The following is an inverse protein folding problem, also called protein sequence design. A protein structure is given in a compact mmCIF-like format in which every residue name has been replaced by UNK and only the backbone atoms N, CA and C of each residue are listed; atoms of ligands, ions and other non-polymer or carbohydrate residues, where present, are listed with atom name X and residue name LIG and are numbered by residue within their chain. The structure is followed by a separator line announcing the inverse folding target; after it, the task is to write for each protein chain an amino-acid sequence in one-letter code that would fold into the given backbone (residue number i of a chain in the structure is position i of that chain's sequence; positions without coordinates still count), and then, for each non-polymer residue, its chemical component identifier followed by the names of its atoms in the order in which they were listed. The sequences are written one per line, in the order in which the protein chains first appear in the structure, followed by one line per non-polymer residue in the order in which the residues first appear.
data_IF_338648982559
#
_entry.id   IF_338648982559
#
_cell.length_a   1.000
_cell.length_b   1.000
_cell.length_c   1.000
_cell.angle_alpha   90.00
_cell.angle_beta   90.00
_cell.angle_gamma   90.00
#
_symmetry.space_group_name_H-M   'P 1'
#
loop_
_entity.id
_entity.type
_entity.pdbx_description
1 polymer ?
2 non-polymer ?
3 non-polymer ?
4 non-polymer ?
5 non-polymer ?
6 non-polymer ?
7 non-polymer ?
8 non-polymer ?
9 water ?
#
# COMPACT_ATOMS: atom_id res chain seq x y z
N UNK A 1 16.37 1.16 0.68
CA UNK A 1 14.94 1.42 0.51
C UNK A 1 14.27 1.72 1.85
N UNK A 2 12.95 1.77 1.83
CA UNK A 2 12.14 2.11 3.00
C UNK A 2 12.39 1.14 4.16
N UNK A 3 12.42 -0.19 3.91
CA UNK A 3 12.67 -1.16 4.97
C UNK A 3 14.02 -0.90 5.61
N UNK A 4 15.06 -0.67 4.79
CA UNK A 4 16.38 -0.38 5.33
C UNK A 4 16.34 0.88 6.21
N UNK A 5 15.58 1.90 5.76
CA UNK A 5 15.49 3.15 6.50
C UNK A 5 14.90 2.92 7.88
N UNK A 6 13.88 2.06 7.96
CA UNK A 6 13.32 1.69 9.24
C UNK A 6 14.41 1.09 10.15
N UNK A 7 15.25 0.21 9.57
CA UNK A 7 16.31 -0.42 10.33
C UNK A 7 17.32 0.65 10.78
N UNK A 8 17.63 1.58 9.89
CA UNK A 8 18.59 2.63 10.23
C UNK A 8 18.06 3.44 11.42
N UNK A 9 16.81 3.88 11.28
CA UNK A 9 16.20 4.71 12.31
C UNK A 9 16.13 3.95 13.62
N UNK A 10 15.60 2.71 13.59
CA UNK A 10 15.54 1.92 14.80
C UNK A 10 16.92 1.76 15.43
N UNK A 11 17.98 1.60 14.65
CA UNK A 11 19.32 1.32 15.17
C UNK A 11 19.80 2.42 16.11
N UNK A 12 19.34 3.67 15.87
CA UNK A 12 19.70 4.82 16.69
C UNK A 12 18.44 5.66 16.95
N UNK A 13 17.40 5.02 17.50
CA UNK A 13 16.05 5.58 17.50
C UNK A 13 16.01 6.91 18.27
N UNK A 14 16.65 6.96 19.44
CA UNK A 14 16.56 8.15 20.26
C UNK A 14 17.21 9.34 19.56
N UNK A 15 18.33 9.13 18.88
CA UNK A 15 19.03 10.22 18.20
C UNK A 15 18.18 10.73 17.03
N UNK A 16 17.73 9.83 16.15
CA UNK A 16 16.92 10.24 15.01
C UNK A 16 15.62 10.90 15.50
N UNK A 17 14.97 10.28 16.49
CA UNK A 17 13.70 10.75 17.03
C UNK A 17 13.84 12.20 17.48
N UNK A 18 14.86 12.47 18.30
CA UNK A 18 15.13 13.84 18.78
C UNK A 18 15.47 14.78 17.62
N UNK A 19 16.35 14.34 16.70
CA UNK A 19 16.83 15.23 15.64
C UNK A 19 15.68 15.61 14.71
N UNK A 20 14.83 14.62 14.35
CA UNK A 20 13.72 14.86 13.46
C UNK A 20 12.63 15.69 14.14
N UNK A 21 12.31 15.40 15.39
CA UNK A 21 11.29 16.15 16.11
C UNK A 21 11.73 17.62 16.26
N UNK A 22 13.00 17.85 16.58
CA UNK A 22 13.54 19.20 16.68
C UNK A 22 13.45 19.90 15.32
N UNK A 23 13.75 19.18 14.22
CA UNK A 23 13.67 19.77 12.90
C UNK A 23 12.24 20.21 12.61
N UNK A 24 11.28 19.37 12.96
CA UNK A 24 9.86 19.69 12.92
C UNK A 24 9.51 20.94 13.74
N UNK A 25 9.87 20.99 15.03
CA UNK A 25 9.48 22.12 15.86
C UNK A 25 10.11 23.41 15.33
N UNK A 26 11.36 23.32 14.88
CA UNK A 26 12.07 24.52 14.47
C UNK A 26 11.57 25.02 13.11
N UNK A 27 11.16 24.12 12.21
CA UNK A 27 10.64 24.53 10.91
C UNK A 27 9.21 25.07 11.06
N UNK A 28 8.44 24.54 12.03
CA UNK A 28 7.04 24.91 12.25
C UNK A 28 6.84 25.33 13.69
N UNK A 29 7.41 26.51 14.08
CA UNK A 29 7.47 26.85 15.49
C UNK A 29 6.12 26.97 16.19
N UNK A 30 5.05 27.28 15.43
CA UNK A 30 3.72 27.37 15.98
C UNK A 30 3.28 26.00 16.52
N UNK A 31 3.89 24.90 16.04
CA UNK A 31 3.59 23.55 16.50
C UNK A 31 4.07 23.31 17.93
N UNK A 32 5.03 24.11 18.41
CA UNK A 32 5.55 23.89 19.75
C UNK A 32 4.45 24.13 20.80
N UNK A 33 3.41 24.89 20.44
CA UNK A 33 2.26 25.13 21.34
C UNK A 33 1.60 23.82 21.82
N UNK A 34 1.68 22.70 21.07
CA UNK A 34 1.08 21.44 21.52
C UNK A 34 1.92 20.79 22.62
N UNK A 35 3.12 21.33 22.86
CA UNK A 35 4.13 20.74 23.72
C UNK A 35 4.53 21.77 24.79
N UNK A 36 3.54 22.14 25.60
CA UNK A 36 3.61 23.30 26.50
C UNK A 36 4.95 23.32 27.24
N UNK A 37 5.46 22.11 27.57
CA UNK A 37 6.62 21.87 28.43
C UNK A 37 7.98 22.13 27.74
N UNK A 38 7.99 22.15 26.41
CA UNK A 38 9.17 22.29 25.56
C UNK A 38 9.33 23.74 25.09
N UNK A 39 8.34 24.59 25.39
CA UNK A 39 8.35 26.02 25.09
C UNK A 39 9.53 26.67 25.82
N UNK A 40 10.29 27.51 25.12
CA UNK A 40 11.36 28.27 25.74
C UNK A 40 12.63 27.47 26.10
N UNK A 41 12.86 26.35 25.40
CA UNK A 41 14.03 25.51 25.59
C UNK A 41 14.79 25.39 24.29
N UNK A 42 16.12 25.53 24.36
CA UNK A 42 16.96 25.31 23.19
C UNK A 42 17.02 23.81 22.87
N UNK A 43 17.59 23.48 21.70
CA UNK A 43 17.79 22.09 21.28
C UNK A 43 18.63 21.31 22.30
N UNK A 44 19.69 21.95 22.78
CA UNK A 44 20.59 21.29 23.73
C UNK A 44 19.89 21.19 25.07
N UNK A 45 19.06 22.18 25.45
CA UNK A 45 18.32 22.02 26.70
C UNK A 45 17.54 20.69 26.59
N UNK A 46 16.75 20.59 25.53
CA UNK A 46 15.81 19.48 25.31
C UNK A 46 16.56 18.14 25.25
N UNK A 47 17.69 18.10 24.54
CA UNK A 47 18.53 16.91 24.52
C UNK A 47 18.96 16.50 25.94
N UNK A 48 19.18 17.46 26.86
CA UNK A 48 19.66 17.15 28.20
C UNK A 48 18.59 16.36 28.96
N UNK A 49 17.32 16.51 28.52
CA UNK A 49 16.23 16.10 29.37
C UNK A 49 15.75 14.71 28.95
N UNK A 50 15.78 13.77 29.90
CA UNK A 50 15.39 12.39 29.64
C UNK A 50 13.93 12.29 29.15
N UNK A 51 13.04 13.13 29.69
CA UNK A 51 11.62 13.04 29.34
C UNK A 51 11.37 13.44 27.87
N UNK A 52 12.10 14.44 27.38
CA UNK A 52 12.01 14.82 25.98
C UNK A 52 12.43 13.60 25.14
N UNK A 53 13.57 13.03 25.48
CA UNK A 53 14.08 11.87 24.79
C UNK A 53 13.08 10.70 24.89
N UNK A 54 12.50 10.49 26.07
CA UNK A 54 11.60 9.37 26.28
C UNK A 54 10.35 9.54 25.39
N UNK A 55 9.77 10.74 25.40
CA UNK A 55 8.56 11.04 24.62
C UNK A 55 8.83 10.76 23.14
N UNK A 56 9.91 11.37 22.66
CA UNK A 56 10.22 11.40 21.24
C UNK A 56 10.52 9.97 20.80
N UNK A 57 11.22 9.21 21.64
CA UNK A 57 11.55 7.84 21.28
C UNK A 57 10.25 7.03 21.16
N UNK A 58 9.29 7.28 22.07
CA UNK A 58 8.05 6.50 22.05
C UNK A 58 7.21 6.78 20.81
N UNK A 59 7.19 8.05 20.40
CA UNK A 59 6.53 8.49 19.18
C UNK A 59 7.15 7.80 17.97
N UNK A 60 8.46 7.91 17.84
CA UNK A 60 9.15 7.35 16.68
C UNK A 60 9.09 5.81 16.71
N UNK A 61 9.10 5.21 17.90
CA UNK A 61 8.93 3.76 17.96
C UNK A 61 7.61 3.36 17.28
N UNK A 62 6.53 4.03 17.66
CA UNK A 62 5.23 3.69 17.09
C UNK A 62 5.27 3.99 15.59
N UNK A 63 5.87 5.12 15.21
CA UNK A 63 5.96 5.49 13.80
C UNK A 63 6.63 4.37 13.03
N UNK A 64 7.70 3.79 13.56
CA UNK A 64 8.41 2.73 12.86
C UNK A 64 7.58 1.43 12.83
N UNK A 65 6.81 1.14 13.90
CA UNK A 65 5.90 -0.01 13.92
C UNK A 65 4.89 0.15 12.77
N UNK A 66 4.29 1.35 12.64
CA UNK A 66 3.28 1.62 11.61
C UNK A 66 3.93 1.49 10.23
N UNK A 67 5.13 2.09 10.07
CA UNK A 67 5.88 1.99 8.81
C UNK A 67 6.19 0.54 8.45
N UNK A 68 6.63 -0.29 9.42
CA UNK A 68 7.02 -1.66 9.16
C UNK A 68 5.80 -2.51 8.80
N UNK A 69 4.64 -2.17 9.36
CA UNK A 69 3.40 -2.92 9.08
C UNK A 69 2.78 -2.51 7.76
N UNK A 70 3.22 -1.40 7.17
CA UNK A 70 2.70 -0.93 5.89
C UNK A 70 3.12 -1.88 4.76
N UNK A 71 2.33 -1.86 3.67
CA UNK A 71 2.69 -2.50 2.43
C UNK A 71 2.85 -1.42 1.37
N UNK A 72 4.00 -1.38 0.70
CA UNK A 72 4.29 -0.37 -0.30
C UNK A 72 3.87 1.02 0.20
N UNK A 73 4.23 1.32 1.46
CA UNK A 73 4.08 2.63 2.07
C UNK A 73 2.62 2.97 2.37
N UNK A 74 1.75 1.96 2.34
CA UNK A 74 0.33 2.11 2.69
C UNK A 74 0.10 1.56 4.09
N UNK A 75 -0.22 2.43 5.07
CA UNK A 75 -0.38 1.95 6.44
C UNK A 75 -1.67 1.17 6.62
N UNK A 76 -1.74 0.34 7.65
CA UNK A 76 -2.98 -0.36 8.02
C UNK A 76 -3.99 0.67 8.52
N UNK A 77 -5.26 0.42 8.19
CA UNK A 77 -6.38 1.19 8.70
C UNK A 77 -6.40 1.20 10.23
N UNK A 78 -6.10 0.05 10.84
CA UNK A 78 -6.09 -0.10 12.29
C UNK A 78 -5.08 0.88 12.92
N UNK A 79 -3.89 0.97 12.31
CA UNK A 79 -2.86 1.84 12.87
C UNK A 79 -3.24 3.32 12.79
N UNK A 80 -3.82 3.70 11.66
CA UNK A 80 -4.41 5.03 11.51
C UNK A 80 -5.39 5.30 12.65
N UNK A 81 -6.20 4.30 12.99
CA UNK A 81 -7.26 4.48 13.98
C UNK A 81 -6.66 4.73 15.36
N UNK A 82 -5.62 3.95 15.70
CA UNK A 82 -4.89 4.15 16.95
C UNK A 82 -4.48 5.62 17.05
N UNK A 83 -3.84 6.13 16.00
CA UNK A 83 -3.30 7.49 16.04
C UNK A 83 -4.42 8.54 16.17
N UNK A 84 -5.61 8.29 15.58
CA UNK A 84 -6.71 9.23 15.65
C UNK A 84 -7.39 9.18 17.03
N UNK A 85 -7.49 7.99 17.64
CA UNK A 85 -8.27 7.77 18.86
C UNK A 85 -7.43 7.96 20.13
N UNK A 86 -6.10 8.07 19.99
CA UNK A 86 -5.28 8.38 21.16
C UNK A 86 -5.73 9.71 21.78
N UNK A 87 -5.97 9.70 23.10
CA UNK A 87 -6.37 10.89 23.86
C UNK A 87 -5.43 12.05 23.46
N UNK A 88 -4.11 11.78 23.49
CA UNK A 88 -3.06 12.77 23.29
C UNK A 88 -3.18 13.48 21.93
N UNK A 89 -3.93 12.89 20.98
CA UNK A 89 -4.07 13.42 19.63
C UNK A 89 -5.46 14.04 19.39
N UNK A 90 -6.25 14.27 20.47
CA UNK A 90 -7.64 14.72 20.34
C UNK A 90 -7.79 16.10 19.68
N UNK A 91 -6.81 17.01 19.81
CA UNK A 91 -6.96 18.34 19.22
C UNK A 91 -6.32 18.49 17.84
N UNK A 92 -5.76 17.40 17.25
CA UNK A 92 -4.91 17.52 16.06
C UNK A 92 -5.73 17.45 14.78
N UNK A 93 -5.25 18.12 13.72
CA UNK A 93 -5.73 17.96 12.35
C UNK A 93 -4.68 17.22 11.52
N UNK A 94 -5.03 16.80 10.29
CA UNK A 94 -4.11 16.12 9.39
C UNK A 94 -2.88 17.00 9.07
N UNK A 95 -3.05 18.33 9.11
CA UNK A 95 -1.97 19.28 8.80
C UNK A 95 -0.81 19.17 9.79
N UNK A 96 -1.10 18.81 11.05
CA UNK A 96 -0.07 18.62 12.08
C UNK A 96 0.85 17.47 11.67
N UNK A 97 0.24 16.41 11.15
CA UNK A 97 0.98 15.24 10.69
C UNK A 97 1.73 15.53 9.41
N UNK A 98 1.04 16.22 8.49
CA UNK A 98 1.62 16.73 7.26
C UNK A 98 2.90 17.50 7.58
N UNK A 99 2.87 18.38 8.60
CA UNK A 99 4.06 19.16 8.91
C UNK A 99 5.19 18.24 9.37
N UNK A 100 4.84 17.27 10.23
CA UNK A 100 5.83 16.35 10.77
C UNK A 100 6.52 15.61 9.62
N UNK A 101 5.73 15.13 8.64
CA UNK A 101 6.30 14.34 7.57
C UNK A 101 7.09 15.19 6.60
N UNK A 102 6.70 16.47 6.37
CA UNK A 102 7.51 17.33 5.54
C UNK A 102 8.86 17.53 6.21
N UNK A 103 8.87 17.78 7.51
CA UNK A 103 10.11 17.94 8.26
C UNK A 103 10.98 16.69 8.15
N UNK A 104 10.36 15.52 8.28
CA UNK A 104 11.11 14.27 8.29
C UNK A 104 11.75 14.05 6.92
N UNK A 105 10.99 14.31 5.83
CA UNK A 105 11.51 14.15 4.48
C UNK A 105 12.63 15.16 4.21
N UNK A 106 12.44 16.42 4.60
CA UNK A 106 13.50 17.43 4.45
C UNK A 106 14.77 17.05 5.24
N UNK A 107 14.62 16.55 6.47
CA UNK A 107 15.75 16.05 7.24
C UNK A 107 16.52 14.98 6.46
N UNK A 108 15.78 14.01 5.92
CA UNK A 108 16.37 12.92 5.17
C UNK A 108 17.10 13.50 3.95
N UNK A 109 16.46 14.41 3.20
CA UNK A 109 17.07 14.97 2.00
C UNK A 109 18.37 15.71 2.36
N UNK A 110 18.42 16.31 3.55
CA UNK A 110 19.57 17.11 3.98
C UNK A 110 20.70 16.28 4.62
N UNK A 111 20.44 15.02 4.95
CA UNK A 111 21.29 14.21 5.82
C UNK A 111 22.59 13.77 5.17
N UNK A 112 22.61 13.63 3.85
CA UNK A 112 23.78 13.06 3.21
C UNK A 112 23.80 11.54 3.26
N UNK A 113 22.76 10.92 3.83
CA UNK A 113 22.58 9.48 3.78
C UNK A 113 21.52 9.13 2.72
N UNK A 114 21.60 7.88 2.21
CA UNK A 114 20.77 7.40 1.12
C UNK A 114 19.43 6.87 1.65
N UNK A 115 18.74 7.71 2.43
CA UNK A 115 17.34 7.47 2.77
C UNK A 115 16.49 7.43 1.50
N UNK A 116 15.40 6.67 1.56
CA UNK A 116 14.47 6.60 0.44
C UNK A 116 13.41 7.67 0.65
N UNK A 117 13.84 8.94 0.55
CA UNK A 117 13.02 10.10 0.92
C UNK A 117 11.65 10.06 0.25
N UNK A 118 11.63 9.71 -1.04
CA UNK A 118 10.41 9.64 -1.82
C UNK A 118 9.41 8.68 -1.16
N UNK A 119 9.89 7.56 -0.59
CA UNK A 119 9.01 6.60 0.05
C UNK A 119 8.43 7.15 1.36
N UNK A 120 9.24 7.92 2.11
CA UNK A 120 8.75 8.53 3.32
C UNK A 120 7.71 9.63 2.97
N UNK A 121 7.91 10.32 1.84
CA UNK A 121 6.95 11.35 1.42
C UNK A 121 5.61 10.67 1.13
N UNK A 122 5.68 9.56 0.40
CA UNK A 122 4.50 8.79 0.03
C UNK A 122 3.81 8.20 1.26
N UNK A 123 4.59 7.61 2.18
CA UNK A 123 4.09 7.04 3.41
C UNK A 123 3.35 8.12 4.20
N UNK A 124 3.97 9.31 4.34
CA UNK A 124 3.30 10.41 5.03
C UNK A 124 1.98 10.82 4.37
N UNK A 125 1.95 10.87 3.03
CA UNK A 125 0.73 11.25 2.28
C UNK A 125 -0.35 10.19 2.54
N UNK A 126 0.06 8.91 2.49
CA UNK A 126 -0.87 7.82 2.71
C UNK A 126 -1.38 7.80 4.14
N UNK A 127 -0.49 8.05 5.10
CA UNK A 127 -0.92 8.08 6.49
C UNK A 127 -1.90 9.24 6.71
N UNK A 128 -1.63 10.41 6.12
CA UNK A 128 -2.52 11.58 6.24
C UNK A 128 -3.92 11.24 5.68
N UNK A 129 -3.98 10.63 4.49
CA UNK A 129 -5.24 10.20 3.88
C UNK A 129 -5.95 9.24 4.85
N UNK A 130 -5.22 8.27 5.42
CA UNK A 130 -5.80 7.26 6.30
C UNK A 130 -6.30 7.89 7.62
N UNK A 131 -5.60 8.90 8.17
CA UNK A 131 -6.08 9.56 9.39
C UNK A 131 -7.39 10.28 9.11
N UNK A 132 -7.44 10.95 7.96
CA UNK A 132 -8.60 11.72 7.56
C UNK A 132 -9.81 10.79 7.48
N UNK A 133 -9.59 9.61 6.87
CA UNK A 133 -10.60 8.56 6.74
C UNK A 133 -11.06 8.04 8.09
N UNK A 134 -10.14 7.88 9.06
CA UNK A 134 -10.44 7.44 10.41
C UNK A 134 -11.12 8.51 11.26
N UNK A 135 -11.36 9.70 10.70
CA UNK A 135 -12.17 10.76 11.30
C UNK A 135 -11.41 12.02 11.67
N UNK A 136 -10.13 12.19 11.24
CA UNK A 136 -9.36 13.33 11.70
C UNK A 136 -9.67 14.51 10.78
N UNK A 137 -9.94 15.68 11.38
CA UNK A 137 -10.28 16.88 10.61
C UNK A 137 -9.01 17.42 9.92
N UNK B 1 0.29 4.88 -16.57
CA UNK B 1 0.62 4.07 -15.41
C UNK B 1 -0.52 3.12 -15.04
N UNK B 2 -0.51 2.59 -13.82
CA UNK B 2 -1.49 1.60 -13.37
C UNK B 2 -2.92 2.14 -13.48
N UNK B 3 -3.16 3.38 -13.02
CA UNK B 3 -4.49 3.97 -13.02
C UNK B 3 -4.99 4.12 -14.46
N UNK B 4 -4.12 4.56 -15.39
CA UNK B 4 -4.52 4.64 -16.78
C UNK B 4 -4.79 3.26 -17.36
N UNK B 5 -4.04 2.23 -16.94
CA UNK B 5 -4.22 0.90 -17.46
C UNK B 5 -5.63 0.40 -17.14
N UNK B 6 -6.13 0.75 -15.95
CA UNK B 6 -7.49 0.39 -15.59
C UNK B 6 -8.50 0.98 -16.60
N UNK B 7 -8.32 2.27 -16.92
CA UNK B 7 -9.14 2.90 -17.95
C UNK B 7 -8.99 2.20 -19.31
N UNK B 8 -7.76 1.88 -19.71
CA UNK B 8 -7.53 1.19 -20.99
C UNK B 8 -8.29 -0.14 -21.07
N UNK B 9 -8.15 -0.93 -20.01
CA UNK B 9 -8.81 -2.23 -19.99
C UNK B 9 -10.32 -2.03 -20.02
N UNK B 10 -10.85 -1.14 -19.17
CA UNK B 10 -12.28 -0.86 -19.10
C UNK B 10 -12.83 -0.39 -20.46
N UNK B 11 -12.02 0.33 -21.23
CA UNK B 11 -12.49 0.84 -22.52
C UNK B 11 -12.67 -0.24 -23.59
N UNK B 12 -12.17 -1.46 -23.35
CA UNK B 12 -12.33 -2.55 -24.29
C UNK B 12 -12.35 -3.87 -23.51
N UNK B 13 -13.22 -3.92 -22.49
CA UNK B 13 -13.05 -4.88 -21.41
C UNK B 13 -13.26 -6.31 -21.91
N UNK B 14 -14.27 -6.54 -22.75
CA UNK B 14 -14.57 -7.92 -23.14
C UNK B 14 -13.36 -8.50 -23.88
N UNK B 15 -12.73 -7.69 -24.73
CA UNK B 15 -11.60 -8.12 -25.54
C UNK B 15 -10.39 -8.43 -24.65
N UNK B 16 -10.05 -7.46 -23.78
CA UNK B 16 -8.94 -7.66 -22.86
C UNK B 16 -9.20 -8.81 -21.90
N UNK B 17 -10.41 -8.89 -21.33
CA UNK B 17 -10.74 -9.95 -20.37
C UNK B 17 -10.56 -11.33 -21.03
N UNK B 18 -11.14 -11.49 -22.24
CA UNK B 18 -11.01 -12.77 -22.93
C UNK B 18 -9.55 -13.06 -23.26
N UNK B 19 -8.85 -12.06 -23.80
CA UNK B 19 -7.47 -12.27 -24.25
C UNK B 19 -6.55 -12.65 -23.09
N UNK B 20 -6.73 -12.01 -21.93
CA UNK B 20 -5.89 -12.30 -20.76
C UNK B 20 -6.26 -13.65 -20.18
N UNK B 21 -7.55 -13.96 -20.13
CA UNK B 21 -7.98 -15.22 -19.54
C UNK B 21 -7.50 -16.37 -20.42
N UNK B 22 -7.56 -16.19 -21.75
CA UNK B 22 -7.04 -17.21 -22.68
C UNK B 22 -5.54 -17.39 -22.47
N UNK B 23 -4.82 -16.30 -22.27
CA UNK B 23 -3.38 -16.39 -22.03
C UNK B 23 -3.13 -17.23 -20.79
N UNK B 24 -3.95 -16.99 -19.75
CA UNK B 24 -3.86 -17.73 -18.51
C UNK B 24 -4.11 -19.24 -18.76
N UNK B 25 -5.21 -19.56 -19.43
CA UNK B 25 -5.57 -20.97 -19.60
C UNK B 25 -4.55 -21.65 -20.50
N UNK B 26 -4.04 -20.96 -21.54
CA UNK B 26 -3.06 -21.56 -22.44
C UNK B 26 -1.73 -21.77 -21.71
N UNK B 27 -1.36 -20.84 -20.83
CA UNK B 27 -0.11 -20.97 -20.08
C UNK B 27 -0.23 -22.07 -19.02
N UNK B 28 -1.42 -22.19 -18.41
CA UNK B 28 -1.69 -23.09 -17.30
C UNK B 28 -2.93 -23.96 -17.57
N UNK B 29 -2.82 -24.89 -18.55
CA UNK B 29 -3.99 -25.63 -19.00
C UNK B 29 -4.67 -26.46 -17.90
N UNK B 30 -3.92 -26.88 -16.89
CA UNK B 30 -4.50 -27.66 -15.80
C UNK B 30 -5.38 -26.78 -14.90
N UNK B 31 -5.32 -25.45 -15.04
CA UNK B 31 -6.24 -24.56 -14.33
C UNK B 31 -7.68 -24.77 -14.82
N UNK B 32 -7.86 -25.38 -15.99
CA UNK B 32 -9.20 -25.58 -16.53
C UNK B 32 -9.99 -26.53 -15.63
N UNK B 33 -9.31 -27.25 -14.73
CA UNK B 33 -9.95 -28.16 -13.77
C UNK B 33 -11.01 -27.42 -12.96
N UNK B 34 -10.94 -26.07 -12.80
CA UNK B 34 -11.87 -25.34 -11.95
C UNK B 34 -13.09 -24.87 -12.71
N UNK B 35 -13.08 -25.02 -14.03
CA UNK B 35 -14.11 -24.47 -14.88
C UNK B 35 -14.90 -25.61 -15.52
N UNK B 36 -16.16 -25.31 -15.84
CA UNK B 36 -17.01 -26.26 -16.53
C UNK B 36 -16.86 -26.01 -18.03
N UNK B 37 -16.51 -27.08 -18.76
CA UNK B 37 -16.74 -27.13 -20.19
C UNK B 37 -15.70 -26.28 -20.90
N UNK B 38 -14.53 -26.00 -20.32
CA UNK B 38 -13.52 -25.28 -21.09
C UNK B 38 -12.51 -26.22 -21.74
N UNK B 39 -12.36 -27.47 -21.26
CA UNK B 39 -11.36 -28.37 -21.80
C UNK B 39 -11.74 -28.77 -23.22
N UNK B 40 -10.76 -29.12 -24.04
CA UNK B 40 -10.99 -29.69 -25.34
C UNK B 40 -11.44 -28.67 -26.38
N UNK B 41 -11.19 -27.38 -26.15
CA UNK B 41 -11.72 -26.30 -27.00
C UNK B 41 -10.60 -25.31 -27.33
N UNK B 42 -10.52 -24.94 -28.63
CA UNK B 42 -9.66 -23.86 -29.11
C UNK B 42 -10.16 -22.52 -28.54
N UNK B 43 -9.29 -21.51 -28.62
CA UNK B 43 -9.65 -20.15 -28.19
C UNK B 43 -10.93 -19.69 -28.90
N UNK B 44 -11.04 -19.90 -30.22
CA UNK B 44 -12.23 -19.43 -30.93
C UNK B 44 -13.49 -20.13 -30.45
N UNK B 45 -13.42 -21.45 -30.16
CA UNK B 45 -14.52 -22.21 -29.62
C UNK B 45 -14.92 -21.63 -28.26
N UNK B 46 -13.96 -21.37 -27.35
CA UNK B 46 -14.28 -20.77 -26.06
C UNK B 46 -15.00 -19.45 -26.26
N UNK B 47 -14.51 -18.63 -27.18
CA UNK B 47 -15.04 -17.28 -27.42
C UNK B 47 -16.48 -17.29 -27.94
N UNK B 48 -16.96 -18.42 -28.48
CA UNK B 48 -18.35 -18.52 -28.95
C UNK B 48 -19.25 -19.21 -27.93
N UNK B 49 -18.69 -19.55 -26.77
CA UNK B 49 -19.53 -20.03 -25.66
C UNK B 49 -20.10 -18.81 -24.92
N UNK B 50 -21.43 -18.72 -24.76
CA UNK B 50 -22.00 -17.52 -24.16
C UNK B 50 -21.44 -17.30 -22.75
N UNK B 51 -21.28 -18.39 -22.00
CA UNK B 51 -20.90 -18.16 -20.61
C UNK B 51 -19.43 -17.71 -20.51
N UNK B 52 -18.59 -18.07 -21.49
CA UNK B 52 -17.17 -17.73 -21.44
C UNK B 52 -16.98 -16.21 -21.41
N UNK B 53 -17.58 -15.52 -22.36
CA UNK B 53 -17.50 -14.07 -22.44
C UNK B 53 -18.14 -13.40 -21.22
N UNK B 54 -19.31 -13.90 -20.80
CA UNK B 54 -20.03 -13.31 -19.68
C UNK B 54 -19.21 -13.46 -18.39
N UNK B 55 -18.69 -14.66 -18.12
CA UNK B 55 -17.85 -15.03 -16.97
C UNK B 55 -16.63 -14.11 -16.90
N UNK B 56 -15.91 -14.08 -18.02
CA UNK B 56 -14.60 -13.43 -18.11
C UNK B 56 -14.82 -11.92 -17.93
N UNK B 57 -15.94 -11.38 -18.41
CA UNK B 57 -16.20 -9.96 -18.18
C UNK B 57 -16.51 -9.72 -16.70
N UNK B 58 -17.29 -10.58 -16.05
CA UNK B 58 -17.63 -10.34 -14.65
C UNK B 58 -16.37 -10.37 -13.79
N UNK B 59 -15.46 -11.33 -14.09
CA UNK B 59 -14.17 -11.42 -13.42
C UNK B 59 -13.38 -10.11 -13.56
N UNK B 60 -13.25 -9.61 -14.78
CA UNK B 60 -12.38 -8.46 -15.00
C UNK B 60 -13.08 -7.16 -14.56
N UNK B 61 -14.42 -7.15 -14.61
CA UNK B 61 -15.16 -6.02 -14.02
C UNK B 61 -14.76 -5.88 -12.53
N UNK B 62 -14.75 -6.99 -11.79
CA UNK B 62 -14.43 -6.91 -10.37
C UNK B 62 -12.94 -6.66 -10.22
N UNK B 63 -12.08 -7.35 -11.02
CA UNK B 63 -10.64 -7.12 -10.92
C UNK B 63 -10.31 -5.63 -11.07
N UNK B 64 -10.94 -4.96 -12.05
CA UNK B 64 -10.67 -3.56 -12.29
C UNK B 64 -11.15 -2.70 -11.10
N UNK B 65 -12.29 -3.05 -10.47
CA UNK B 65 -12.75 -2.33 -9.30
C UNK B 65 -11.75 -2.47 -8.15
N UNK B 66 -11.23 -3.68 -7.94
CA UNK B 66 -10.25 -3.93 -6.88
C UNK B 66 -8.98 -3.13 -7.15
N UNK B 67 -8.51 -3.14 -8.41
CA UNK B 67 -7.38 -2.31 -8.85
C UNK B 67 -7.67 -0.83 -8.58
N UNK B 68 -8.91 -0.36 -8.87
CA UNK B 68 -9.23 1.04 -8.81
C UNK B 68 -9.30 1.50 -7.36
N UNK B 69 -9.69 0.59 -6.46
CA UNK B 69 -9.81 0.96 -5.05
C UNK B 69 -8.47 0.86 -4.32
N UNK B 70 -7.46 0.28 -4.98
CA UNK B 70 -6.11 0.14 -4.45
C UNK B 70 -5.41 1.49 -4.30
N UNK B 71 -4.50 1.56 -3.33
CA UNK B 71 -3.57 2.68 -3.23
C UNK B 71 -2.16 2.13 -3.42
N UNK B 72 -1.35 2.73 -4.29
CA UNK B 72 0.02 2.28 -4.53
C UNK B 72 0.06 0.76 -4.80
N UNK B 73 -0.94 0.30 -5.58
CA UNK B 73 -1.11 -1.11 -5.92
C UNK B 73 -1.37 -2.03 -4.74
N UNK B 74 -1.88 -1.50 -3.60
CA UNK B 74 -2.21 -2.31 -2.45
C UNK B 74 -3.74 -2.40 -2.38
N UNK B 75 -4.32 -3.58 -2.54
CA UNK B 75 -5.78 -3.69 -2.56
C UNK B 75 -6.32 -3.45 -1.16
N UNK B 76 -7.59 -3.08 -1.09
CA UNK B 76 -8.29 -3.05 0.18
C UNK B 76 -8.42 -4.45 0.75
N UNK B 77 -8.28 -4.57 2.10
CA UNK B 77 -8.51 -5.82 2.78
C UNK B 77 -9.94 -6.30 2.57
N UNK B 78 -10.92 -5.39 2.51
CA UNK B 78 -12.31 -5.79 2.27
C UNK B 78 -12.45 -6.47 0.92
N UNK B 79 -11.71 -6.01 -0.10
CA UNK B 79 -11.75 -6.64 -1.40
C UNK B 79 -11.15 -8.05 -1.31
N UNK B 80 -10.02 -8.20 -0.61
CA UNK B 80 -9.41 -9.51 -0.41
C UNK B 80 -10.39 -10.45 0.31
N UNK B 81 -11.01 -9.96 1.39
CA UNK B 81 -11.99 -10.74 2.16
C UNK B 81 -13.08 -11.26 1.21
N UNK B 82 -13.66 -10.38 0.39
CA UNK B 82 -14.70 -10.78 -0.55
C UNK B 82 -14.22 -11.88 -1.49
N UNK B 83 -13.01 -11.74 -2.06
CA UNK B 83 -12.50 -12.76 -2.97
C UNK B 83 -12.29 -14.12 -2.28
N UNK B 84 -11.94 -14.13 -1.01
CA UNK B 84 -11.69 -15.38 -0.29
C UNK B 84 -13.04 -16.03 0.05
N UNK B 85 -14.03 -15.21 0.40
CA UNK B 85 -15.30 -15.67 0.98
C UNK B 85 -16.37 -15.98 -0.08
N UNK B 86 -16.12 -15.67 -1.36
CA UNK B 86 -16.97 -16.07 -2.48
C UNK B 86 -17.04 -17.58 -2.57
N UNK B 87 -18.28 -18.11 -2.63
CA UNK B 87 -18.46 -19.55 -2.65
C UNK B 87 -17.74 -20.11 -3.87
N UNK B 88 -17.72 -19.34 -4.99
CA UNK B 88 -17.11 -19.77 -6.24
C UNK B 88 -15.60 -20.00 -6.08
N UNK B 89 -15.00 -19.41 -5.05
CA UNK B 89 -13.57 -19.48 -4.80
C UNK B 89 -13.22 -20.42 -3.63
N UNK B 90 -14.16 -21.27 -3.20
CA UNK B 90 -13.98 -22.10 -2.02
C UNK B 90 -12.85 -23.13 -2.16
N UNK B 91 -12.52 -23.59 -3.38
CA UNK B 91 -11.48 -24.59 -3.57
C UNK B 91 -10.13 -23.99 -4.01
N UNK B 92 -10.01 -22.64 -4.01
CA UNK B 92 -8.82 -22.02 -4.55
C UNK B 92 -7.76 -21.82 -3.49
N UNK B 93 -6.51 -21.70 -3.94
CA UNK B 93 -5.39 -21.31 -3.10
C UNK B 93 -4.74 -20.06 -3.73
N UNK B 94 -3.82 -19.41 -3.02
CA UNK B 94 -3.20 -18.18 -3.55
C UNK B 94 -2.45 -18.46 -4.84
N UNK B 95 -1.95 -19.68 -5.05
CA UNK B 95 -1.18 -19.98 -6.26
C UNK B 95 -2.02 -19.83 -7.52
N UNK B 96 -3.33 -20.09 -7.42
CA UNK B 96 -4.22 -19.96 -8.56
C UNK B 96 -4.21 -18.49 -8.99
N UNK B 97 -4.26 -17.58 -8.01
CA UNK B 97 -4.20 -16.15 -8.25
C UNK B 97 -2.85 -15.70 -8.77
N UNK B 98 -1.75 -16.29 -8.27
CA UNK B 98 -0.41 -16.03 -8.78
C UNK B 98 -0.32 -16.37 -10.26
N UNK B 99 -0.85 -17.54 -10.65
CA UNK B 99 -0.80 -17.92 -12.05
C UNK B 99 -1.54 -16.91 -12.91
N UNK B 100 -2.72 -16.47 -12.46
CA UNK B 100 -3.50 -15.52 -13.25
C UNK B 100 -2.69 -14.24 -13.50
N UNK B 101 -2.06 -13.73 -12.45
CA UNK B 101 -1.32 -12.48 -12.55
C UNK B 101 -0.04 -12.66 -13.34
N UNK B 102 0.64 -13.81 -13.26
CA UNK B 102 1.78 -14.04 -14.12
C UNK B 102 1.37 -13.95 -15.58
N UNK B 103 0.25 -14.58 -15.95
CA UNK B 103 -0.22 -14.57 -17.31
C UNK B 103 -0.60 -13.15 -17.73
N UNK B 104 -1.26 -12.42 -16.84
CA UNK B 104 -1.70 -11.06 -17.10
C UNK B 104 -0.49 -10.16 -17.37
N UNK B 105 0.53 -10.28 -16.54
CA UNK B 105 1.75 -9.47 -16.68
C UNK B 105 2.49 -9.84 -17.98
N UNK B 106 2.59 -11.14 -18.29
CA UNK B 106 3.21 -11.63 -19.52
C UNK B 106 2.48 -11.06 -20.72
N UNK B 107 1.14 -11.09 -20.69
CA UNK B 107 0.31 -10.53 -21.75
C UNK B 107 0.61 -9.05 -21.98
N UNK B 108 0.69 -8.29 -20.89
CA UNK B 108 0.95 -6.88 -20.97
C UNK B 108 2.35 -6.63 -21.56
N UNK B 109 3.32 -7.41 -21.15
CA UNK B 109 4.69 -7.25 -21.64
C UNK B 109 4.80 -7.53 -23.14
N UNK B 110 4.01 -8.46 -23.68
CA UNK B 110 4.05 -8.86 -25.08
C UNK B 110 3.16 -7.98 -25.95
N UNK B 111 2.32 -7.15 -25.30
CA UNK B 111 1.44 -6.23 -26.00
C UNK B 111 2.24 -5.09 -26.65
N UNK B 112 1.65 -4.48 -27.66
CA UNK B 112 2.30 -3.29 -28.21
C UNK B 112 2.46 -2.19 -27.15
N UNK B 113 1.47 -2.14 -26.24
CA UNK B 113 1.26 -0.96 -25.43
C UNK B 113 2.06 -0.85 -24.14
N UNK B 114 1.88 0.44 -23.73
CA UNK B 114 2.58 1.06 -22.64
C UNK B 114 1.84 0.77 -21.35
N UNK B 115 1.46 -0.50 -21.17
CA UNK B 115 0.97 -0.97 -19.88
C UNK B 115 2.09 -0.82 -18.87
N UNK B 116 1.71 -0.54 -17.62
CA UNK B 116 2.63 -0.49 -16.51
C UNK B 116 2.75 -1.89 -15.93
N UNK B 117 3.44 -2.79 -16.64
CA UNK B 117 3.44 -4.20 -16.28
C UNK B 117 4.08 -4.41 -14.90
N UNK B 118 5.08 -3.61 -14.50
CA UNK B 118 5.68 -3.80 -13.19
C UNK B 118 4.65 -3.52 -12.06
N UNK B 119 3.75 -2.55 -12.29
CA UNK B 119 2.74 -2.22 -11.29
C UNK B 119 1.70 -3.34 -11.20
N UNK B 120 1.36 -3.98 -12.33
CA UNK B 120 0.43 -5.11 -12.28
C UNK B 120 1.07 -6.29 -11.55
N UNK B 121 2.39 -6.44 -11.70
CA UNK B 121 3.11 -7.49 -10.99
C UNK B 121 3.03 -7.21 -9.48
N UNK B 122 3.31 -5.95 -9.09
CA UNK B 122 3.28 -5.58 -7.69
C UNK B 122 1.86 -5.79 -7.14
N UNK B 123 0.86 -5.40 -7.93
CA UNK B 123 -0.54 -5.55 -7.53
C UNK B 123 -0.87 -7.04 -7.32
N UNK B 124 -0.47 -7.92 -8.25
CA UNK B 124 -0.76 -9.33 -8.07
C UNK B 124 -0.13 -9.87 -6.80
N UNK B 125 1.12 -9.47 -6.53
CA UNK B 125 1.84 -9.95 -5.35
C UNK B 125 1.14 -9.47 -4.10
N UNK B 126 0.74 -8.20 -4.09
CA UNK B 126 0.06 -7.59 -2.96
C UNK B 126 -1.30 -8.25 -2.77
N UNK B 127 -1.99 -8.58 -3.86
CA UNK B 127 -3.28 -9.26 -3.71
C UNK B 127 -3.09 -10.66 -3.13
N UNK B 128 -2.11 -11.41 -3.66
CA UNK B 128 -1.82 -12.73 -3.11
C UNK B 128 -1.57 -12.60 -1.60
N UNK B 129 -0.78 -11.60 -1.20
CA UNK B 129 -0.45 -11.40 0.21
C UNK B 129 -1.71 -11.12 1.04
N UNK B 130 -2.62 -10.34 0.46
CA UNK B 130 -3.86 -9.95 1.11
C UNK B 130 -4.84 -11.14 1.23
N UNK B 131 -4.88 -11.99 0.18
CA UNK B 131 -5.74 -13.17 0.20
C UNK B 131 -5.25 -14.13 1.30
N UNK B 132 -3.92 -14.30 1.38
CA UNK B 132 -3.28 -15.05 2.46
C UNK B 132 -3.76 -14.51 3.80
N UNK B 133 -3.53 -13.22 4.03
CA UNK B 133 -3.96 -12.54 5.24
C UNK B 133 -5.43 -12.82 5.56
N UNK B 134 -6.28 -12.80 4.53
CA UNK B 134 -7.72 -13.02 4.69
C UNK B 134 -8.11 -14.49 4.84
N UNK B 135 -7.17 -15.45 4.81
CA UNK B 135 -7.45 -16.83 5.22
C UNK B 135 -7.35 -17.84 4.08
N UNK B 136 -7.02 -17.40 2.86
CA UNK B 136 -6.84 -18.32 1.75
C UNK B 136 -5.54 -19.11 1.95
N UNK B 137 -5.61 -20.44 1.81
CA UNK B 137 -4.45 -21.31 1.92
C UNK B 137 -3.50 -21.10 0.72
X LIG C 1 1.82 11.76 22.44
X LIG C 1 2.74 8.88 18.64
X LIG C 1 2.22 12.71 15.68
X LIG C 1 1.19 15.48 19.42
X LIG C 1 2.17 10.67 21.65
X LIG C 1 2.53 9.39 22.15
X LIG C 1 2.81 8.59 21.08
X LIG C 1 2.56 9.35 19.92
X LIG C 1 3.25 7.16 21.17
X LIG C 1 2.68 8.97 23.59
X LIG C 1 4.13 9.26 24.02
X LIG C 1 4.44 9.02 25.50
X LIG C 1 5.46 9.57 25.98
X LIG C 1 3.73 8.31 26.24
X LIG C 1 2.69 9.67 17.50
X LIG C 1 2.97 9.21 16.19
X LIG C 1 2.85 10.27 15.32
X LIG C 1 2.44 11.41 16.16
X LIG C 1 3.40 7.83 15.79
X LIG C 1 2.99 10.36 13.86
X LIG C 1 2.95 9.38 12.98
X LIG C 1 1.93 13.84 16.42
X LIG C 1 1.81 15.17 15.90
X LIG C 1 1.51 15.94 17.01
X LIG C 1 1.47 15.09 18.13
X LIG C 1 1.96 15.56 14.47
X LIG C 1 1.35 17.43 17.09
X LIG C 1 1.77 18.27 16.15
X LIG C 1 1.30 14.65 20.54
X LIG C 1 1.16 15.19 21.88
X LIG C 1 1.33 14.18 22.72
X LIG C 1 1.56 12.99 21.88
X LIG C 1 0.87 16.65 22.23
X LIG C 1 1.28 14.19 24.23
X LIG C 1 2.57 14.80 24.80
X LIG C 1 2.82 14.20 26.15
X LIG C 1 2.01 14.42 27.09
X LIG C 1 3.86 13.49 26.34
X LIG C 1 2.16 10.64 20.25
X LIG C 1 2.42 10.97 17.41
X LIG C 1 1.71 13.77 17.75
X LIG C 1 1.54 13.32 20.61
X LIG C 1 1.86 12.19 19.07
X LIG D 1 8.07 14.50 20.23
X LIG D 1 5.79 13.86 23.20
X LIG D 1 5.38 14.05 20.72
X LIG D 1 6.27 14.07 21.78
X LIG D 1 5.84 14.25 19.42
X LIG D 1 7.62 14.30 21.53
X LIG D 1 7.17 14.47 19.17
X LIG D 1 4.61 14.22 17.98
X LIG D 1 8.53 14.33 22.56
X LIG E 1 19.40 5.12 5.22
X LIG E 1 18.70 3.92 5.55
X LIG E 1 20.85 4.78 5.21
X LIG E 1 21.72 5.81 4.74
X LIG E 1 20.99 3.52 4.39
X LIG E 1 21.27 2.51 5.34
X LIG F 1 2.81 -1.07 19.04
X LIG F 1 2.28 -0.71 17.76
X LIG F 1 3.05 -2.51 19.13
X LIG F 1 3.48 -2.93 17.84
X LIG F 1 3.62 -4.34 17.69
X LIG F 1 4.81 -4.65 16.82
X LIG F 1 4.70 -5.86 16.14
X LIG G 1 -0.91 26.04 8.40
X LIG G 1 -1.16 25.30 9.60
X LIG G 1 -1.38 26.12 10.77
X LIG G 1 -2.26 27.15 10.33
X LIG G 1 -3.30 26.65 9.47
X LIG G 1 -3.86 25.38 10.01
X LIG G 1 -4.16 24.46 8.97
X LIG G 1 -3.02 23.99 8.27
X LIG G 1 -3.17 22.59 7.85
X LIG G 1 -2.42 22.34 6.68
X LIG G 1 -3.19 21.77 5.62
X LIG G 1 -2.63 22.18 4.30
X LIG G 1 -2.56 21.11 3.35
X LIG H 1 4.97 14.08 19.04
X LIG H 1 4.10 13.18 19.27
X LIG I 1 11.51 -1.09 0.27
X LIG I 1 12.71 -1.66 0.75
X LIG I 1 10.99 -1.99 -0.74
X LIG I 1 10.58 -0.98 1.38
X LIG I 1 11.74 0.19 -0.31
X LIG J 1 -16.29 -16.93 -10.34
X LIG J 1 -13.91 -12.77 -9.79
X LIG J 1 -9.70 -15.21 -9.65
X LIG J 1 -12.12 -19.32 -10.24
X LIG J 1 -16.00 -15.57 -10.23
X LIG J 1 -16.95 -14.53 -10.30
X LIG J 1 -16.27 -13.36 -10.14
X LIG J 1 -14.90 -13.70 -9.97
X LIG J 1 -16.79 -11.92 -10.16
X LIG J 1 -18.46 -14.61 -10.54
X LIG J 1 -18.68 -14.71 -12.05
X LIG J 1 -20.08 -14.87 -12.58
X LIG J 1 -21.05 -14.96 -11.80
X LIG J 1 -20.24 -14.86 -13.80
X LIG J 1 -12.56 -13.07 -9.68
X LIG J 1 -11.56 -12.07 -9.54
X LIG J 1 -10.33 -12.75 -9.53
X LIG J 1 -10.64 -14.18 -9.64
X LIG J 1 -11.72 -10.56 -9.55
X LIG J 1 -8.95 -12.22 -9.41
X LIG J 1 -8.55 -11.09 -8.87
X LIG J 1 -9.98 -16.55 -9.83
X LIG J 1 -9.01 -17.59 -10.04
X LIG J 1 -9.72 -18.76 -10.25
X LIG J 1 -11.10 -18.43 -10.17
X LIG J 1 -7.52 -17.40 -10.04
X LIG J 1 -9.17 -20.12 -10.55
X LIG J 1 -8.03 -20.32 -11.14
X LIG J 1 -13.46 -18.99 -10.30
X LIG J 1 -14.50 -20.04 -10.52
X LIG J 1 -15.66 -19.36 -10.59
X LIG J 1 -15.34 -17.91 -10.31
X LIG J 1 -14.24 -21.53 -10.70
X LIG J 1 -17.04 -19.96 -10.77
X LIG J 1 -17.20 -20.58 -12.13
X LIG J 1 -17.35 -19.64 -13.28
X LIG J 1 -17.07 -20.10 -14.44
X LIG J 1 -17.76 -18.45 -13.10
X LIG J 1 -14.72 -15.05 -10.03
X LIG J 1 -11.98 -14.29 -9.72
X LIG J 1 -11.22 -17.09 -9.86
X LIG J 1 -14.02 -17.76 -10.13
X LIG J 1 -13.03 -16.09 -9.84
X LIG K 1 -12.47 -16.13 -16.38
X LIG K 1 -14.97 -17.65 -13.96
X LIG K 1 -12.55 -17.00 -13.76
X LIG K 1 -13.70 -17.09 -14.54
X LIG K 1 -11.41 -16.46 -14.29
X LIG K 1 -13.64 -16.65 -15.86
X LIG K 1 -11.35 -16.03 -15.60
X LIG K 1 -9.85 -16.35 -13.23
X LIG K 1 -14.75 -16.75 -16.65
X LIG L 1 -9.87 5.46 -12.04
X LIG L 1 -9.90 6.88 -11.89
X LIG L 1 -10.03 5.02 -13.48
X LIG L 1 -8.76 4.81 -14.12
X LIG L 1 -10.85 3.76 -13.61
X LIG L 1 -11.37 3.56 -14.93
X LIG M 1 -1.66 3.02 -22.67
X LIG M 1 -1.07 3.70 -21.57
X LIG M 1 -2.36 1.79 -22.18
X LIG M 1 -1.53 0.64 -22.33
X LIG M 1 -2.76 1.92 -20.72
X LIG M 1 -3.39 0.74 -20.27
X LIG N 1 -0.99 -25.93 -15.99
X LIG N 1 -0.77 -27.20 -16.53
X LIG N 1 -0.43 -25.74 -14.62
X LIG N 1 -1.42 -25.16 -13.77
X LIG N 1 -1.20 -25.40 -12.39
X LIG N 1 -2.34 -26.19 -11.86
X LIG N 1 -1.95 -27.41 -11.24
X LIG O 1 -16.22 1.17 -8.87
X LIG O 1 -16.45 2.49 -9.35
X LIG O 1 -14.76 1.01 -8.53
X LIG O 1 -13.98 1.35 -9.69
X LIG O 1 -14.39 1.82 -7.31
X LIG O 1 -15.17 1.48 -6.15
X LIG P 1 2.54 -11.79 -10.42
X LIG P 1 1.93 -10.61 -9.95
X LIG P 1 2.39 -12.86 -9.36
X LIG P 1 3.65 -13.13 -8.74
X LIG P 1 1.35 -12.43 -8.35
X LIG P 1 1.31 -13.27 -7.20
X LIG Q 1 -12.42 -16.40 -12.07
X LIG Q 1 -11.88 -16.76 -13.19
X LIG R 1 0.08 5.33 -11.68
X LIG R 1 0.99 4.30 -12.09
X LIG R 1 -1.16 4.73 -11.31
X LIG R 1 0.65 6.04 -10.55
X LIG R 1 -0.19 6.24 -12.80
#
# INVERSE_FOLDING_TARGET
GFKQDIATIRGDLRTYAQDIFLAFLNKYPDERRYFKNYVGKSDQELKSMAKFGDHTEKVFNLMMEVADRATDCVPLASDANTLVQMKQHSSLTTGNFEKLFVALVEYMRASGQSFDSQSWDRFGKNLVSALSSAGMK
GFKQDIATIRGDLRTYAQDIFLAFLNKYPDERRYFKNYVGKSDQELKSMAKFGDHTEKVFNLMMEVADRATDCVPLASDANTLVQMKQHSSLTTGNFEKLFVALVEYMRASGQSFDSQSWDRFGKNLVSALSSAGMK
HEM CHA CHB CHC CHD C1A C2A C3A C4A CMA CAA CBA CGA O1A O2A C1B C2B C3B C4B CMB CAB CBB C1C C2C C3C C4C CMC CAC CBC C1D C2D C3D C4D CMD CAD CBD CGD O1D O2D NA NB NC ND FE
MWJ C4 C1 C7 C2 C6 C3 C5 BR1 O1
GOL C1 O1 C2 O2 C3 O3
PEG C1 O1 C2 O2 C3 C4 O4
PG4 O1 C1 C2 O2 C3 C4 O3 C5 C6 O4 C7 C8 O5
OXY O1 O2
SO4 S O1 O2 O3 O4
HEM CHA CHB CHC CHD C1A C2A C3A C4A CMA CAA CBA CGA O1A O2A C1B C2B C3B C4B CMB CAB CBB C1C C2C C3C C4C CMC CAC CBC C1D C2D C3D C4D CMD CAD CBD CGD O1D O2D NA NB NC ND FE
MWJ C4 C1 C7 C2 C6 C3 C5 BR1 O1
GOL C1 O1 C2 O2 C3 O3
GOL C1 O1 C2 O2 C3 O3
PEG C1 O1 C2 O2 C3 C4 O4
GOL C1 O1 C2 O2 C3 O3
GOL C1 O1 C2 O2 C3 O3
OXY O1 O2
SO4 S O1 O2 O3 O4
#
